data_IF_307616524971
#
_entry.id   IF_307616524971
#
_cell.length_a   1.000
_cell.length_b   1.000
_cell.length_c   1.000
_cell.angle_alpha   90.00
_cell.angle_beta   90.00
_cell.angle_gamma   90.00
#
_symmetry.space_group_name_H-M   'P 1'
#
loop_
_entity.id
_entity.type
_entity.pdbx_description
1 polymer ?
#
# COMPACT_ATOMS: atom_id res chain seq x y z
N UNK A 1 3.31 -18.01 -16.86
CA UNK A 1 3.25 -18.07 -15.53
C UNK A 1 2.89 -16.01 -15.36
N UNK A 2 1.97 -15.40 -14.51
CA UNK A 2 1.41 -14.06 -14.55
C UNK A 2 2.20 -13.53 -13.17
N UNK A 3 3.17 -12.56 -13.17
CA UNK A 3 3.80 -12.11 -12.30
C UNK A 3 2.30 -11.33 -11.45
N UNK A 4 1.93 -11.64 -10.74
CA UNK A 4 0.86 -11.40 -9.99
C UNK A 4 0.83 -9.86 -9.64
N UNK A 5 -0.18 -8.97 -9.85
CA UNK A 5 -0.36 -7.06 -9.77
C UNK A 5 -0.13 -6.92 -8.52
N UNK A 6 0.57 -7.59 -7.52
CA UNK A 6 0.99 -7.36 -5.83
C UNK A 6 1.77 -5.57 -6.51
N UNK A 7 1.30 -5.13 -5.37
CA UNK A 7 1.95 -3.71 -5.29
C UNK A 7 3.46 -3.55 -4.83
N UNK A 8 4.41 -3.79 -5.36
CA UNK A 8 5.59 -3.98 -4.61
C UNK A 8 6.11 -2.56 -4.36
N UNK A 9 7.31 -2.48 -3.20
CA UNK A 9 7.72 -1.19 -3.02
C UNK A 9 8.84 -1.00 -3.35
N UNK A 10 8.94 0.08 -4.33
CA UNK A 10 10.14 0.68 -5.52
C UNK A 10 11.41 0.98 -5.10
N UNK A 11 11.04 1.57 -3.92
CA UNK A 11 12.12 2.36 -3.11
C UNK A 11 12.75 1.07 -2.67
N UNK A 12 12.16 0.04 -1.95
CA UNK A 12 12.83 -1.01 -1.23
C UNK A 12 13.77 -1.72 -2.11
N UNK A 13 13.40 -2.40 -3.60
CA UNK A 13 13.94 -2.35 -5.10
C UNK A 13 15.16 -1.57 -5.13
N UNK A 14 15.09 -0.38 -5.46
CA UNK A 14 16.05 0.64 -6.08
C UNK A 14 17.24 0.62 -4.25
N UNK A 15 16.97 0.07 -3.25
CA UNK A 15 17.91 0.52 -2.47
C UNK A 15 18.36 -0.91 -2.24
N UNK A 16 17.91 -1.97 -2.77
CA UNK A 16 18.02 -3.27 -2.51
C UNK A 16 19.76 -3.78 -3.66
N UNK A 17 18.96 -2.90 -4.59
CA UNK A 17 20.30 -3.28 -5.95
C UNK A 17 21.54 -2.46 -5.24
N UNK A 18 21.29 -1.72 -4.79
CA UNK A 18 22.57 -1.35 -4.34
C UNK A 18 23.38 -2.31 -3.31
N UNK A 19 23.01 -3.17 -3.08
CA UNK A 19 23.56 -3.71 -2.01
C UNK A 19 23.94 -5.81 -3.07
N UNK A 20 23.43 -5.47 -3.78
CA UNK A 20 23.52 -6.58 -5.29
C UNK A 20 24.97 -6.77 -6.19
N UNK A 21 25.62 -7.63 -6.83
CA UNK A 21 26.33 -7.60 -7.43
C UNK A 21 26.04 -7.29 -8.55
N UNK A 22 26.04 -6.28 -9.52
CA UNK A 22 25.44 -6.17 -10.31
C UNK A 22 26.58 -6.53 -11.90
N UNK A 23 26.39 -7.30 -12.96
CA UNK A 23 26.58 -7.73 -14.04
C UNK A 23 26.83 -6.55 -15.12
N UNK A 24 25.95 -6.22 -15.47
CA UNK A 24 25.56 -5.13 -16.20
C UNK A 24 24.80 -3.75 -15.57
N UNK A 25 24.88 -2.77 -16.30
CA UNK A 25 24.11 -1.42 -15.67
C UNK A 25 24.29 -0.79 -17.17
N UNK A 26 22.90 -0.05 -17.33
CA UNK A 26 23.03 0.78 -18.42
C UNK A 26 21.80 2.02 -18.22
N UNK A 27 22.00 2.80 -18.16
CA UNK A 27 21.41 4.42 -18.28
C UNK A 27 21.21 4.51 -19.97
N UNK A 28 19.76 4.72 -19.95
CA UNK A 28 18.91 4.83 -20.95
C UNK A 28 18.47 6.46 -21.79
N UNK A 29 17.56 6.72 -19.82
CA UNK A 29 17.14 8.07 -20.18
C UNK A 29 17.57 8.72 -19.28
N UNK A 30 18.11 10.01 -19.27
CA UNK A 30 18.56 11.24 -18.17
C UNK A 30 17.50 12.35 -19.03
N UNK A 31 16.56 13.01 -18.34
CA UNK A 31 16.35 14.57 -18.19
C UNK A 31 16.73 15.47 -16.74
N UNK A 32 17.12 16.53 -16.66
CA UNK A 32 17.46 17.42 -16.16
C UNK A 32 16.35 18.28 -16.04
N UNK A 33 15.11 18.93 -15.00
CA UNK A 33 14.15 19.87 -14.63
C UNK A 33 14.83 20.66 -13.72
N UNK A 34 14.79 22.19 -14.24
CA UNK A 34 14.81 23.18 -13.43
C UNK A 34 13.88 23.66 -12.90
N UNK A 35 13.22 24.09 -11.51
CA UNK A 35 12.28 24.35 -11.54
C UNK A 35 11.57 25.89 -11.24
N UNK A 36 13.28 26.56 -11.58
CA UNK A 36 13.12 28.33 -11.36
C UNK A 36 13.83 28.86 -13.01
N UNK A 37 13.45 29.86 -13.39
CA UNK A 37 14.13 30.37 -14.55
C UNK A 37 15.84 30.61 -14.13
N UNK A 38 15.83 30.82 -12.98
CA UNK A 38 16.94 31.19 -12.26
C UNK A 38 18.08 30.92 -11.79
N UNK A 39 19.45 30.23 -12.20
CA UNK A 39 19.82 28.98 -11.53
C UNK A 39 20.88 30.01 -10.83
N UNK A 40 20.84 30.31 -9.66
CA UNK A 40 21.40 30.20 -8.56
C UNK A 40 21.53 29.00 -7.40
N UNK A 41 22.74 28.66 -6.81
CA UNK A 41 22.87 28.46 -5.20
C UNK A 41 21.90 27.31 -4.72
N UNK A 42 20.84 27.96 -4.84
CA UNK A 42 19.88 27.43 -3.85
C UNK A 42 18.81 27.05 -4.83
N UNK A 43 18.89 26.83 -5.69
CA UNK A 43 17.41 26.74 -6.76
C UNK A 43 17.70 25.14 -6.95
N UNK A 44 16.39 24.24 -6.98
CA UNK A 44 16.25 23.33 -6.96
C UNK A 44 15.56 22.68 -8.41
N UNK A 45 16.35 21.54 -8.44
CA UNK A 45 15.99 20.78 -9.81
C UNK A 45 15.62 19.29 -9.34
N UNK A 46 15.04 19.14 -10.49
CA UNK A 46 14.30 17.53 -10.89
C UNK A 46 15.04 16.64 -11.75
N UNK A 47 15.69 15.58 -10.91
CA UNK A 47 16.86 14.43 -11.59
C UNK A 47 15.86 13.52 -12.39
N UNK A 48 15.26 13.02 -13.45
CA UNK A 48 14.97 12.02 -13.66
C UNK A 48 15.58 10.54 -14.48
N UNK A 49 15.88 9.73 -14.00
CA UNK A 49 16.88 8.82 -14.61
C UNK A 49 16.21 7.55 -14.70
N UNK A 50 16.52 7.08 -16.45
CA UNK A 50 16.03 5.66 -16.38
C UNK A 50 17.34 4.19 -16.66
N UNK A 51 17.00 4.20 -15.29
CA UNK A 51 18.12 2.63 -15.03
C UNK A 51 17.97 1.21 -15.29
N UNK A 52 18.55 0.28 -15.68
CA UNK A 52 18.73 -1.10 -16.40
C UNK A 52 20.00 -1.82 -15.68
N UNK A 53 19.76 -2.60 -14.68
CA UNK A 53 20.61 -3.54 -14.03
C UNK A 53 20.14 -4.99 -14.58
N UNK A 54 21.29 -5.48 -14.74
CA UNK A 54 21.29 -7.50 -14.74
C UNK A 54 22.13 -7.51 -13.54
N UNK A 55 21.39 -8.70 -12.97
CA UNK A 55 21.76 -9.26 -11.67
C UNK A 55 21.18 -10.82 -11.72
N UNK A 56 21.92 -11.49 -10.74
CA UNK A 56 21.34 -12.98 -10.88
C UNK A 56 20.24 -12.87 -10.39
N UNK A 57 19.29 -13.95 -11.19
CA UNK A 57 17.89 -14.75 -10.24
C UNK A 57 17.83 -14.94 -9.41
N UNK A 58 18.96 -15.48 -8.27
CA UNK A 58 18.61 -14.99 -6.87
C UNK A 58 18.54 -13.99 -6.21
N UNK A 59 19.32 -13.10 -6.55
CA UNK A 59 18.86 -11.90 -5.90
C UNK A 59 18.12 -10.96 -7.16
N UNK A 60 18.01 -11.30 -7.79
CA UNK A 60 16.24 -10.90 -8.11
C UNK A 60 15.19 -11.23 -7.17
N UNK A 61 14.91 -12.66 -7.10
CA UNK A 61 14.02 -13.18 -6.24
C UNK A 61 14.11 -12.19 -4.69
N UNK A 62 15.48 -12.72 -4.57
CA UNK A 62 15.43 -11.95 -2.96
C UNK A 62 15.51 -10.45 -2.85
N UNK A 63 15.32 -9.62 -3.71
CA UNK A 63 14.66 -8.40 -3.90
C UNK A 63 13.29 -7.90 -3.82
N UNK A 64 12.61 -8.88 -4.65
CA UNK A 64 11.29 -9.05 -4.65
C UNK A 64 10.42 -9.36 -3.38
N UNK A 65 11.14 -10.07 -3.14
CA UNK A 65 10.57 -11.02 -1.76
C UNK A 65 10.73 -9.80 -0.47
N UNK A 66 12.02 -9.01 -0.63
CA UNK A 66 12.47 -8.18 0.80
C UNK A 66 10.91 -7.06 0.52
N UNK A 67 10.61 -6.72 -1.01
CA UNK A 67 9.72 -5.33 -1.39
C UNK A 67 8.51 -5.66 -1.41
N UNK A 68 8.39 -7.25 -1.17
CA UNK A 68 6.77 -7.26 -0.96
C UNK A 68 6.26 -6.25 0.63
N UNK A 69 5.21 -5.94 0.17
CA UNK A 69 4.65 -5.24 1.09
C UNK A 69 4.05 -5.70 2.58
N UNK A 70 4.50 -5.75 3.57
CA UNK A 70 4.26 -6.53 5.18
C UNK A 70 3.18 -5.87 5.51
N UNK A 71 1.87 -5.97 5.20
CA UNK A 71 0.52 -5.12 5.54
C UNK A 71 -0.20 -6.36 5.50
N UNK A 72 -1.07 -6.13 6.73
CA UNK A 72 -2.10 -7.21 6.85
C UNK A 72 -2.89 -6.55 5.53
N UNK A 73 -3.36 -7.81 4.14
CA UNK A 73 -4.01 -7.93 3.76
C UNK A 73 -5.31 -7.08 4.46
N UNK A 74 -5.86 -6.26 4.16
CA UNK A 74 -7.12 -5.58 4.77
C UNK A 74 -8.24 -7.01 4.88
N UNK A 75 -8.85 -7.93 5.91
CA UNK A 75 -9.38 -8.96 6.00
C UNK A 75 -10.57 -7.97 5.66
N UNK A 76 -11.46 -8.14 4.99
CA UNK A 76 -12.84 -7.52 4.58
C UNK A 76 -13.82 -8.56 6.03
N UNK A 77 -13.28 -8.02 6.90
CA UNK A 77 -13.95 -8.68 8.20
C UNK A 77 -15.77 -8.62 7.74
N UNK A 78 -16.54 -9.71 7.09
CA UNK A 78 -17.68 -9.81 6.80
C UNK A 78 -18.43 -10.15 8.00
N UNK A 79 -18.41 -8.85 8.77
CA UNK A 79 -19.84 -8.93 9.80
C UNK A 79 -20.57 -9.64 9.09
N UNK A 80 -21.04 -10.69 8.60
CA UNK A 80 -22.45 -11.36 8.91
C UNK A 80 -22.85 -11.61 9.82
N UNK A 81 -23.17 -10.49 11.10
CA UNK A 81 -24.59 -11.10 12.20
C UNK A 81 -25.02 -12.09 11.19
N UNK A 82 -24.78 -13.41 12.53
CA UNK A 82 -25.65 -14.63 11.92
C UNK A 82 -27.19 -14.17 12.87
N UNK A 83 -27.79 -13.45 12.48
CA UNK A 83 -29.14 -12.77 12.82
C UNK A 83 -29.51 -14.17 13.69
N UNK A 84 -29.59 -15.15 14.17
CA UNK A 84 -30.44 -16.57 14.29
C UNK A 84 -31.53 -16.07 15.41
N UNK A 85 -32.87 -16.24 14.79
CA UNK A 85 -34.28 -16.50 15.74
C UNK A 85 -33.84 -16.33 16.93
N UNK A 86 -34.77 -15.65 17.40
CA UNK A 86 -35.30 -15.59 18.71
C UNK A 86 -37.05 -15.27 18.48
N UNK A 87 -37.63 -16.45 18.15
CA UNK A 87 -39.22 -16.69 18.64
C UNK A 87 -39.84 -15.33 19.40
N UNK A 88 -40.94 -15.03 20.03
CA UNK A 88 -41.66 -14.69 20.87
C UNK A 88 -42.42 -13.39 21.13
N UNK A 89 -43.56 -13.79 20.45
CA UNK A 89 -44.64 -12.22 21.14
C UNK A 89 -45.05 -13.33 21.89
N UNK A 90 -45.80 -12.62 23.21
CA UNK A 90 -47.13 -12.48 23.62
C UNK A 90 -47.14 -11.57 24.04
N UNK A 91 -48.00 -9.97 24.11
CA UNK A 91 -49.20 -9.78 24.57
C UNK A 91 -49.06 -10.28 26.26
N UNK A 92 -49.10 -8.82 27.21
CA UNK A 92 -49.50 -8.51 28.55
C UNK A 92 -48.69 -7.31 28.61
N UNK A 93 -49.31 -5.97 29.36
CA UNK A 93 -50.79 -6.05 30.15
C UNK A 93 -50.22 -4.09 30.45
N UNK A 94 -51.32 -3.66 30.60
CA UNK A 94 -51.80 -2.21 31.16
C UNK A 94 -51.15 -1.07 31.20
N UNK A 95 -51.49 0.22 30.85
CA UNK A 95 -51.15 1.26 30.73
C UNK A 95 -51.56 2.12 31.87
N UNK A 96 -50.93 3.42 31.53
CA UNK A 96 -50.78 4.15 33.10
C UNK A 96 -51.95 4.81 33.59
N UNK A 97 -52.79 4.02 33.96
CA UNK A 97 -54.03 5.35 34.72
C UNK A 97 -53.18 6.64 35.71
N UNK A 98 -53.12 7.44 35.69
CA UNK A 98 -53.24 8.81 36.51
C UNK A 98 -52.37 8.84 37.24
N UNK A 99 -51.43 10.16 38.06
CA UNK A 99 -51.60 10.61 39.35
C UNK A 99 -51.59 12.01 38.92
N UNK A 100 -52.58 12.73 39.34
CA UNK A 100 -52.62 14.00 39.98
C UNK A 100 -51.68 14.56 40.84
N UNK A 101 -51.40 16.10 40.83
CA UNK A 101 -50.69 16.55 41.95
C UNK A 101 -50.47 18.17 41.55
N UNK A 102 -51.21 18.96 42.46
CA UNK A 102 -51.46 20.84 42.58
C UNK A 102 -51.21 21.63 41.19
#
# INVERSE_FOLDING_TARGET
MALSNLPYDDRAIVDGIKGVAVHAEQISQVAVNFIADDLSDGTTATVTATMTWVISSADAVRLLDAARPTGPLPQTHDTRTPDGFAVGDPEHDMGPLWSDAD
#
